data_IF_314595115489
#
_entry.id   IF_314595115489
#
_cell.length_a   1.000
_cell.length_b   1.000
_cell.length_c   1.000
_cell.angle_alpha   90.00
_cell.angle_beta   90.00
_cell.angle_gamma   90.00
#
_symmetry.space_group_name_H-M   'P 1'
#
loop_
_entity.id
_entity.type
_entity.pdbx_description
1 polymer ?
#
# COMPACT_ATOMS: atom_id res chain seq x y z
N UNK A 1 0.43 -29.84 -41.04
CA UNK A 1 0.85 -28.68 -41.02
C UNK A 1 0.05 -27.49 -39.72
N UNK A 2 1.92 -27.71 -38.67
CA UNK A 2 1.70 -26.91 -37.29
C UNK A 2 0.56 -25.73 -37.94
N UNK A 3 -0.59 -25.79 -37.38
CA UNK A 3 -1.19 -23.90 -37.29
C UNK A 3 0.17 -23.07 -36.99
N UNK A 4 0.83 -22.26 -37.46
CA UNK A 4 1.30 -21.01 -36.91
C UNK A 4 0.08 -20.64 -36.49
N UNK A 5 -0.19 -20.32 -34.71
CA UNK A 5 -0.74 -19.15 -33.90
C UNK A 5 -0.89 -18.15 -34.53
N UNK A 6 -1.22 -17.80 -35.69
CA UNK A 6 -0.97 -15.95 -35.28
C UNK A 6 -1.06 -15.08 -34.33
N UNK A 7 -0.17 -14.74 -34.52
CA UNK A 7 0.63 -13.15 -32.98
C UNK A 7 -0.46 -12.46 -33.14
N UNK A 8 -1.27 -12.05 -32.14
CA UNK A 8 -1.71 -10.85 -31.80
C UNK A 8 -0.75 -9.75 -31.42
N UNK A 9 -0.94 -8.50 -32.38
CA UNK A 9 -0.30 -7.50 -32.40
C UNK A 9 -0.91 -6.33 -31.19
N UNK A 10 0.50 -5.75 -31.01
CA UNK A 10 -0.60 -4.68 -29.76
C UNK A 10 0.04 -3.33 -29.98
N UNK A 11 -0.43 -2.00 -30.56
CA UNK A 11 -0.10 -0.86 -30.52
C UNK A 11 -0.20 -0.58 -28.81
N UNK A 12 0.86 -0.13 -28.57
CA UNK A 12 1.18 0.45 -27.03
C UNK A 12 0.46 2.12 -27.13
N UNK A 13 -0.63 1.96 -25.94
CA UNK A 13 -0.94 2.76 -25.66
C UNK A 13 -0.09 4.09 -24.72
N UNK A 14 0.22 5.51 -25.07
CA UNK A 14 0.22 6.68 -23.79
C UNK A 14 -1.40 6.36 -22.87
N UNK A 15 -0.81 6.43 -21.35
CA UNK A 15 -1.70 6.87 -20.33
C UNK A 15 -1.45 8.22 -19.52
N UNK A 16 -2.28 8.60 -18.96
CA UNK A 16 -2.45 9.06 -17.87
C UNK A 16 -3.07 8.91 -16.62
N UNK A 17 -2.67 9.18 -15.08
CA UNK A 17 -2.90 9.18 -14.25
C UNK A 17 -4.36 10.21 -14.11
N UNK A 18 -5.42 9.44 -13.94
CA UNK A 18 -6.46 10.53 -13.63
C UNK A 18 -6.88 10.40 -12.15
N UNK A 19 -7.12 11.65 -11.07
CA UNK A 19 -6.95 11.12 -9.46
C UNK A 19 -6.36 11.15 -8.71
N UNK A 20 -6.34 10.61 -7.77
CA UNK A 20 -5.68 10.63 -6.44
C UNK A 20 -4.68 9.21 -6.91
N UNK A 21 -3.09 9.33 -6.07
CA UNK A 21 -1.94 8.42 -6.90
C UNK A 21 -2.21 7.43 -5.41
N UNK A 22 -2.27 7.64 -4.53
CA UNK A 22 -2.86 6.76 -3.64
C UNK A 22 -4.15 6.42 -2.89
N UNK A 23 -4.79 5.33 -2.59
CA UNK A 23 -6.40 4.81 -1.85
C UNK A 23 -5.75 4.81 -0.69
N UNK A 24 -6.16 5.56 0.60
CA UNK A 24 -5.35 5.20 1.81
C UNK A 24 -6.85 4.52 2.64
N UNK A 25 -6.49 3.59 3.48
CA UNK A 25 -7.00 2.80 4.36
C UNK A 25 -6.50 3.05 6.16
N UNK A 26 -7.47 3.25 6.61
CA UNK A 26 -7.26 2.99 8.26
C UNK A 26 -7.53 1.86 8.75
N UNK A 27 -7.13 1.02 9.01
CA UNK A 27 -7.46 -0.33 10.01
C UNK A 27 -7.84 -0.54 11.21
N UNK A 28 -8.24 -1.15 11.93
CA UNK A 28 -9.10 -1.34 13.02
C UNK A 28 -7.82 -0.79 14.19
N UNK A 29 -6.97 -1.13 14.18
CA UNK A 29 -6.06 -0.84 14.98
C UNK A 29 -5.02 0.44 15.00
N UNK A 30 -5.78 0.96 13.78
CA UNK A 30 -5.09 2.73 13.79
C UNK A 30 -3.88 2.86 12.52
N UNK A 31 -3.43 1.17 12.41
CA UNK A 31 -2.64 1.29 11.31
C UNK A 31 -3.11 2.21 9.89
N UNK A 32 -2.17 3.02 9.33
CA UNK A 32 -2.50 3.40 7.44
C UNK A 32 -1.95 2.64 6.65
N UNK A 33 -2.87 1.85 5.99
CA UNK A 33 -2.57 1.33 4.09
C UNK A 33 -2.71 2.40 3.05
N UNK A 34 -1.59 2.64 2.55
CA UNK A 34 -1.82 3.54 1.46
C UNK A 34 -1.17 2.78 0.24
N UNK A 35 -2.43 2.38 -0.70
CA UNK A 35 -2.20 1.76 -2.18
C UNK A 35 -1.99 2.76 -3.47
N UNK A 36 -1.31 2.21 -4.15
CA UNK A 36 -0.59 2.90 -5.37
C UNK A 36 -1.14 1.81 -6.28
N UNK A 37 -1.93 2.15 -7.07
CA UNK A 37 -1.60 1.00 -8.68
C UNK A 37 -1.15 1.97 -9.99
N UNK A 38 -0.38 1.51 -10.48
CA UNK A 38 0.23 2.07 -11.67
C UNK A 38 -0.25 1.24 -12.71
N UNK A 39 -0.11 1.97 -14.00
CA UNK A 39 -0.03 0.98 -15.26
C UNK A 39 1.56 0.98 -15.50
N UNK A 40 1.70 -0.16 -16.08
CA UNK A 40 3.24 -0.75 -16.74
C UNK A 40 3.31 -0.30 -17.83
N UNK A 41 1.83 -1.09 -18.58
CA UNK A 41 1.68 -0.90 -20.40
C UNK A 41 0.69 -0.88 -20.13
N UNK A 42 -0.04 -0.53 -21.44
CA UNK A 42 -1.06 -0.80 -22.19
C UNK A 42 -1.10 -0.90 -24.23
N UNK A 43 -1.81 -1.85 -23.94
CA UNK A 43 -1.34 -1.77 -25.82
C UNK A 43 -3.11 -2.34 -26.20
N UNK A 44 -3.56 -1.87 -27.11
CA UNK A 44 -5.03 -2.20 -27.82
C UNK A 44 -4.49 -2.95 -29.29
N UNK A 45 -5.03 -4.44 -29.26
CA UNK A 45 -4.89 -5.31 -30.46
C UNK A 45 -4.68 -4.74 -31.55
N UNK A 46 -4.23 -4.77 -32.53
CA UNK A 46 -4.54 -4.27 -34.25
C UNK A 46 -5.12 -5.00 -34.87
N UNK A 47 -5.01 -6.19 -35.10
CA UNK A 47 -5.32 -7.44 -35.41
C UNK A 47 -6.23 -8.54 -34.93
N UNK A 48 -6.69 -7.99 -34.17
CA UNK A 48 -7.28 -8.78 -33.43
C UNK A 48 -8.81 -8.36 -32.52
N UNK A 49 -9.95 -8.45 -32.83
CA UNK A 49 -10.70 -7.63 -31.92
C UNK A 49 -11.81 -9.04 -30.88
N UNK A 50 -12.35 -9.13 -29.85
CA UNK A 50 -12.92 -10.05 -29.19
C UNK A 50 -14.06 -10.56 -29.85
N UNK A 51 -14.16 -11.44 -29.48
CA UNK A 51 -15.54 -12.53 -30.01
C UNK A 51 -17.33 -11.43 -30.55
N UNK A 52 -17.28 -10.73 -29.56
CA UNK A 52 -18.36 -9.49 -29.49
C UNK A 52 -18.11 -8.43 -30.01
N UNK A 53 -16.58 -8.39 -30.95
CA UNK A 53 -16.25 -6.85 -31.65
C UNK A 53 -15.75 -6.47 -30.93
N UNK A 54 -15.57 -5.96 -29.95
CA UNK A 54 -14.75 -5.07 -29.12
C UNK A 54 -13.39 -5.00 -29.19
N UNK A 55 -12.78 -3.81 -28.94
CA UNK A 55 -11.55 -4.13 -29.32
C UNK A 55 -10.78 -4.75 -27.91
N UNK A 56 -9.52 -5.56 -27.94
CA UNK A 56 -8.83 -6.10 -27.38
C UNK A 56 -7.75 -5.71 -26.67
N UNK A 57 -7.47 -5.31 -25.23
CA UNK A 57 -6.58 -4.93 -24.26
C UNK A 57 -5.79 -5.63 -23.82
N UNK A 58 -4.38 -5.16 -23.73
CA UNK A 58 -3.67 -5.97 -22.85
C UNK A 58 -3.07 -4.81 -22.09
N UNK A 59 -3.13 -5.22 -20.67
CA UNK A 59 -2.69 -4.18 -19.51
C UNK A 59 -2.04 -5.21 -18.44
N UNK A 60 -0.87 -4.65 -18.44
CA UNK A 60 -0.13 -4.60 -17.44
C UNK A 60 -0.11 -3.43 -16.01
N UNK A 61 -0.25 -3.88 -14.65
CA UNK A 61 -0.19 -3.19 -13.98
C UNK A 61 0.69 -3.72 -12.56
N UNK A 62 1.00 -2.55 -11.61
CA UNK A 62 1.80 -2.87 -10.80
C UNK A 62 1.10 -2.09 -9.49
N UNK A 63 1.40 -2.62 -8.09
CA UNK A 63 0.82 -2.54 -6.89
C UNK A 63 2.16 -1.99 -5.76
N UNK A 64 1.94 -1.07 -5.63
CA UNK A 64 3.03 -0.65 -4.38
C UNK A 64 2.11 -0.23 -3.19
N UNK A 65 2.65 -0.77 -2.50
CA UNK A 65 2.05 -0.91 -0.50
C UNK A 65 3.13 -0.05 0.21
N UNK A 66 2.00 1.08 0.83
CA UNK A 66 3.26 1.74 2.25
C UNK A 66 2.16 1.51 2.89
N UNK A 67 2.81 0.81 4.48
CA UNK A 67 2.19 0.44 6.05
C UNK A 67 2.92 1.58 6.54
N UNK A 68 2.04 1.89 7.44
CA UNK A 68 2.32 3.01 8.67
C UNK A 68 1.71 2.39 9.85
N UNK A 69 2.52 1.62 10.67
CA UNK A 69 1.89 1.03 11.75
C UNK A 69 1.52 2.01 12.92
N UNK A 70 0.35 1.57 13.31
CA UNK A 70 0.32 2.50 14.66
C UNK A 70 0.72 2.17 15.80
N UNK A 71 2.17 2.26 16.00
CA UNK A 71 3.17 1.83 17.24
C UNK A 71 2.97 3.08 17.98
N UNK A 72 2.16 3.11 19.21
CA UNK A 72 2.19 4.17 19.89
C UNK A 72 2.80 3.31 21.57
N UNK A 73 4.08 2.95 21.04
CA UNK A 73 4.80 2.33 22.61
C UNK A 73 5.81 3.06 23.19
N UNK A 74 5.93 3.74 24.36
CA UNK A 74 6.97 4.19 24.97
C UNK A 74 7.45 3.21 26.50
N UNK A 75 8.35 2.98 26.96
CA UNK A 75 9.06 2.23 27.62
C UNK A 75 9.39 3.46 28.75
N UNK A 76 8.97 3.39 29.82
CA UNK A 76 9.61 3.88 31.18
C UNK A 76 10.15 3.01 32.08
N UNK A 77 11.47 3.37 32.92
CA UNK A 77 11.92 2.35 33.95
C UNK A 77 10.91 2.16 35.02
N UNK A 78 10.70 0.83 35.69
CA UNK A 78 10.04 0.61 36.40
C UNK A 78 10.21 1.69 37.76
N UNK A 79 11.43 2.30 38.22
CA UNK A 79 11.75 3.36 39.42
C UNK A 79 11.31 4.18 38.82
N UNK A 80 11.06 4.93 37.57
CA UNK A 80 10.29 5.95 37.09
C UNK A 80 9.13 6.15 37.82
N UNK A 81 8.78 5.23 37.99
CA UNK A 81 6.69 4.55 38.21
C UNK A 81 6.42 4.42 40.24
N UNK A 82 7.78 4.35 40.45
CA UNK A 82 7.38 4.26 42.10
C UNK A 82 7.23 5.66 42.22
N UNK A 83 6.75 6.01 42.33
CA UNK A 83 6.15 7.10 43.62
C UNK A 83 7.61 7.12 44.42
N UNK A 84 8.44 8.35 44.39
CA UNK A 84 8.83 8.64 45.69
C UNK A 84 7.95 9.03 46.95
N UNK A 85 7.63 7.99 47.55
CA UNK A 85 6.62 7.94 48.73
C UNK A 85 7.49 8.81 50.12
N UNK A 86 7.41 9.85 49.94
CA UNK A 86 8.75 11.19 51.12
C UNK A 86 8.28 10.42 52.14
N UNK A 87 9.53 9.76 52.13
CA UNK A 87 10.14 9.53 54.17
C UNK A 87 10.25 11.21 54.93
N UNK A 88 9.14 11.32 55.33
CA UNK A 88 9.41 12.60 56.06
C UNK A 88 10.77 12.64 57.01
N UNK A 89 12.13 13.39 56.70
CA UNK A 89 13.15 13.77 57.17
C UNK A 89 13.11 14.10 59.39
N UNK A 90 13.21 13.16 60.14
CA UNK A 90 13.58 13.09 61.35
C UNK A 90 12.56 13.38 62.60
N UNK A 91 12.68 12.28 63.25
CA UNK A 91 12.59 12.49 64.87
C UNK A 91 13.46 11.42 65.38
N UNK A 92 14.68 11.54 65.45
CA UNK A 92 15.72 10.70 66.75
C UNK A 92 15.02 11.93 68.08
N UNK A 93 14.67 11.37 68.94
CA UNK A 93 14.94 12.20 70.14
C UNK A 93 15.27 10.97 70.98
N UNK A 94 15.97 11.92 71.60
CA UNK A 94 16.60 10.43 73.16
C UNK A 94 16.17 9.31 73.75
#
# INVERSE_FOLDING_TARGET
>A
MSISKDKIEFKMLDHERIGDEYVTFKLEDGTIVKVKVDLDRVGIATNYRNPDGTPHYAVNASLKLTIIPNERKFFVEPDAVKNKSSTPPGQMFS
#
